data_IF_974538157284
#
_entry.id   IF_974538157284
#
_cell.length_a   1.000
_cell.length_b   1.000
_cell.length_c   1.000
_cell.angle_alpha   90.00
_cell.angle_beta   90.00
_cell.angle_gamma   90.00
#
_symmetry.space_group_name_H-M   'P 1'
#
loop_
_entity.id
_entity.type
_entity.pdbx_description
1 polymer ?
#
# COMPACT_ATOMS: atom_id res chain seq x y z
N UNK A 1 6.41 27.38 3.21
CA UNK A 1 6.17 26.43 4.35
C UNK A 1 6.13 24.87 3.57
N UNK A 2 7.19 24.50 3.88
CA UNK A 2 6.52 22.38 3.16
C UNK A 2 5.97 22.05 3.99
N UNK A 3 5.54 20.92 2.94
CA UNK A 3 4.18 20.05 4.38
C UNK A 3 4.98 18.85 4.97
N UNK A 4 4.31 19.10 6.00
CA UNK A 4 4.85 17.84 7.20
C UNK A 4 4.32 16.15 6.68
N UNK A 5 5.90 15.47 6.66
CA UNK A 5 5.87 14.42 6.04
C UNK A 5 4.94 13.18 7.12
N UNK A 6 5.02 13.70 8.04
CA UNK A 6 4.61 12.65 9.39
C UNK A 6 3.16 11.36 8.56
N UNK A 7 2.26 12.48 8.03
CA UNK A 7 0.75 11.85 7.32
C UNK A 7 1.27 10.91 5.87
N UNK A 8 2.30 11.13 5.55
CA UNK A 8 2.82 10.13 4.07
C UNK A 8 3.40 8.70 4.82
N UNK A 9 4.44 9.03 5.88
CA UNK A 9 5.12 7.86 6.41
C UNK A 9 4.10 6.79 7.17
N UNK A 10 3.21 7.75 8.04
CA UNK A 10 2.22 7.05 8.54
C UNK A 10 1.41 5.97 7.89
N UNK A 11 0.96 6.67 6.31
CA UNK A 11 0.19 6.09 5.61
C UNK A 11 0.91 5.27 5.24
N UNK A 12 2.20 4.70 4.80
CA UNK A 12 3.37 3.94 4.22
C UNK A 12 3.42 2.81 5.34
N UNK A 13 3.59 3.23 6.29
CA UNK A 13 3.84 1.74 7.93
C UNK A 13 2.75 1.55 8.08
N UNK A 14 1.05 2.18 7.97
CA UNK A 14 0.30 1.58 8.14
C UNK A 14 -0.25 0.55 6.91
N UNK A 15 -0.03 1.56 5.50
CA UNK A 15 -0.24 0.45 4.30
C UNK A 15 0.58 -0.54 4.42
N UNK A 16 2.06 -0.80 4.94
CA UNK A 16 3.15 -2.11 4.73
C UNK A 16 2.63 -2.91 5.58
N UNK A 17 2.24 -2.63 6.89
CA UNK A 17 1.67 -3.53 7.90
C UNK A 17 0.09 -3.95 7.86
N UNK A 18 -0.64 -3.20 7.15
CA UNK A 18 -2.14 -4.43 6.80
C UNK A 18 -1.57 -5.15 5.55
N UNK A 19 -0.95 -4.87 4.54
CA UNK A 19 -0.41 -5.65 3.49
C UNK A 19 0.33 -7.10 4.03
N UNK A 20 1.13 -6.66 4.65
CA UNK A 20 1.93 -7.79 5.48
C UNK A 20 0.87 -8.63 6.54
N UNK A 21 -0.17 -7.83 7.04
CA UNK A 21 -1.62 -8.87 7.80
C UNK A 21 -2.17 -9.82 6.50
N UNK A 22 -2.41 -8.80 5.27
CA UNK A 22 -2.38 -9.81 4.08
C UNK A 22 -1.90 -11.55 4.43
N UNK A 23 -0.80 -10.85 3.41
CA UNK A 23 0.55 -12.08 3.53
C UNK A 23 0.61 -13.26 4.54
N UNK A 24 -0.13 -12.86 6.43
CA UNK A 24 0.12 -13.77 7.26
C UNK A 24 -1.29 -14.67 6.76
N UNK A 25 -2.46 -13.54 6.41
CA UNK A 25 -3.99 -14.26 6.35
C UNK A 25 -3.73 -15.31 5.53
N UNK A 26 -3.04 -15.51 4.79
CA UNK A 26 -2.72 -16.20 3.34
C UNK A 26 -1.89 -17.45 3.60
N UNK A 27 -0.99 -17.25 4.34
CA UNK A 27 0.36 -18.35 4.54
C UNK A 27 -0.52 -19.19 6.26
N UNK A 28 -0.95 -18.60 7.17
CA UNK A 28 -0.79 -18.97 7.96
C UNK A 28 -2.48 -19.60 8.31
N UNK A 29 -2.51 -20.85 8.62
CA UNK A 29 -4.08 -21.51 8.81
C UNK A 29 -4.67 -21.15 9.77
N UNK A 30 -5.63 -20.25 9.49
CA UNK A 30 -6.28 -19.32 10.55
C UNK A 30 -7.89 -20.29 10.89
N UNK A 31 -7.59 -20.83 12.06
CA UNK A 31 -8.14 -21.41 12.70
C UNK A 31 -9.35 -21.06 13.40
N UNK A 32 -9.12 -19.34 13.85
CA UNK A 32 -9.62 -18.57 14.14
C UNK A 32 -10.28 -17.33 13.32
N UNK A 33 -9.94 -17.67 12.11
CA UNK A 33 -10.82 -16.56 10.94
C UNK A 33 -11.90 -18.04 10.48
N UNK A 34 -13.15 -17.45 10.29
CA UNK A 34 -14.32 -18.30 10.07
C UNK A 34 -13.57 -19.09 8.20
N UNK A 35 -13.59 -20.18 7.94
CA UNK A 35 -12.46 -20.53 7.24
C UNK A 35 -13.19 -20.47 6.24
N UNK A 36 -14.71 -20.33 5.45
CA UNK A 36 -14.89 -19.51 4.33
C UNK A 36 -14.41 -18.07 4.08
N UNK A 37 -13.74 -17.52 4.56
CA UNK A 37 -13.67 -15.94 4.42
C UNK A 37 -12.38 -15.56 4.36
N UNK A 38 -11.04 -16.63 4.42
CA UNK A 38 -9.69 -16.78 3.86
C UNK A 38 -9.44 -16.04 2.69
N UNK A 39 -10.06 -15.93 2.28
CA UNK A 39 -9.48 -14.72 0.59
C UNK A 39 -10.21 -13.25 0.93
N UNK A 40 -11.56 -12.79 1.29
CA UNK A 40 -11.84 -11.98 1.79
C UNK A 40 -10.52 -11.44 2.68
N UNK A 41 -10.35 -11.92 3.29
CA UNK A 41 -8.86 -11.24 4.74
C UNK A 41 -7.68 -10.91 3.93
N UNK A 42 -7.11 -12.16 3.10
CA UNK A 42 -6.04 -11.68 2.70
C UNK A 42 -6.22 -10.48 1.21
N UNK A 43 -6.93 -10.63 0.46
CA UNK A 43 -7.42 -10.04 -0.59
C UNK A 43 -7.47 -8.91 -0.32
N UNK A 44 -8.30 -8.61 0.72
CA UNK A 44 -9.07 -7.21 1.80
C UNK A 44 -7.90 -6.69 1.74
N UNK A 45 -6.82 -7.01 3.02
CA UNK A 45 -6.09 -6.19 3.27
C UNK A 45 -4.72 -6.11 1.90
N UNK A 46 -4.81 -6.97 0.85
CA UNK A 46 -3.89 -6.43 -0.25
C UNK A 46 -4.44 -5.26 -1.11
N UNK A 47 -5.56 -5.51 -0.94
CA UNK A 47 -6.52 -4.01 -1.47
C UNK A 47 -5.95 -2.75 -0.73
N UNK A 48 -6.61 -2.49 0.49
CA UNK A 48 -6.78 -2.07 1.69
C UNK A 48 -4.80 -1.26 1.84
N UNK A 49 -4.13 -2.02 1.98
CA UNK A 49 -2.83 -1.95 2.15
C UNK A 49 -2.13 -1.69 1.14
N UNK A 50 -2.51 -1.74 -0.10
CA UNK A 50 -1.86 -1.45 -1.12
C UNK A 50 -2.46 0.23 -1.47
N UNK A 51 -4.06 0.12 -1.77
CA UNK A 51 -4.28 1.73 -1.64
C UNK A 51 -3.82 2.82 -0.72
N UNK A 52 -3.41 2.42 0.28
CA UNK A 52 -2.90 2.98 1.44
C UNK A 52 -1.29 3.01 1.37
N UNK A 53 -0.52 2.02 0.75
CA UNK A 53 0.61 2.59 0.41
C UNK A 53 0.87 3.21 -1.27
N UNK A 54 -0.39 3.36 -2.15
CA UNK A 54 -0.48 4.17 -3.27
C UNK A 54 -0.38 6.11 -3.00
N UNK A 55 -1.23 6.27 -1.72
CA UNK A 55 -1.33 7.06 -1.22
C UNK A 55 0.02 7.77 -0.66
N UNK A 56 0.23 7.16 0.54
CA UNK A 56 1.61 7.71 1.17
C UNK A 56 2.99 7.47 -0.08
N UNK A 57 2.77 6.98 -0.97
CA UNK A 57 4.20 7.29 -1.88
C UNK A 57 3.97 7.94 -2.73
N UNK A 58 2.70 8.24 -3.45
CA UNK A 58 2.49 9.43 -4.48
C UNK A 58 2.59 10.69 -3.33
N UNK A 59 1.77 10.51 -2.35
CA UNK A 59 2.31 12.10 -1.11
C UNK A 59 3.53 12.23 -1.32
N UNK A 60 4.44 11.06 -0.79
CA UNK A 60 5.83 11.55 -0.70
C UNK A 60 6.45 11.95 -1.61
N UNK A 61 6.15 11.29 -2.80
CA UNK A 61 6.84 11.60 -4.47
C UNK A 61 6.59 13.03 -4.54
N UNK A 62 5.22 13.48 -4.49
CA UNK A 62 4.99 14.87 -4.59
C UNK A 62 5.52 15.96 -3.85
N UNK A 63 6.02 15.70 -2.60
CA UNK A 63 6.11 16.46 -1.56
C UNK A 63 8.10 16.53 -1.82
N UNK A 64 8.18 15.40 -2.21
CA UNK A 64 9.71 15.50 -2.32
C UNK A 64 10.29 16.12 -3.84
N UNK A 65 9.72 15.80 -4.64
CA UNK A 65 9.73 16.84 -5.61
C UNK A 65 9.16 18.07 -5.69
N UNK A 66 8.56 18.45 -4.85
CA UNK A 66 8.11 20.33 -4.89
C UNK A 66 9.30 20.88 -3.76
N UNK A 67 9.53 20.44 -3.26
CA UNK A 67 11.03 20.69 -2.38
C UNK A 67 12.17 20.82 -3.08
N UNK A 68 12.75 19.82 -4.10
CA UNK A 68 13.59 19.99 -4.89
C UNK A 68 13.67 21.11 -6.17
N UNK A 69 12.58 21.08 -6.41
CA UNK A 69 12.15 21.51 -8.09
C UNK A 69 12.16 21.61 -8.97
N UNK A 70 12.79 20.08 -8.84
CA UNK A 70 13.15 18.93 -9.85
C UNK A 70 13.03 17.38 -9.84
N UNK A 71 12.67 16.48 -10.62
CA UNK A 71 12.86 15.16 -10.53
C UNK A 71 14.51 14.46 -9.96
N UNK A 72 14.02 13.95 -8.60
CA UNK A 72 15.33 13.78 -8.34
C UNK A 72 14.77 12.14 -7.95
N UNK A 73 15.87 10.95 -7.93
CA UNK A 73 15.69 9.44 -8.04
C UNK A 73 14.70 9.02 -6.89
N UNK A 74 14.62 9.76 -5.27
CA UNK A 74 14.05 9.79 -4.31
C UNK A 74 12.11 9.91 -4.98
N UNK A 75 12.06 10.87 -5.58
CA UNK A 75 10.65 11.11 -6.03
C UNK A 75 10.23 10.21 -7.32
N UNK A 76 11.38 10.16 -8.23
CA UNK A 76 10.63 8.70 -8.91
C UNK A 76 10.64 7.85 -8.68
N UNK A 77 11.70 7.57 -7.75
CA UNK A 77 11.09 6.13 -6.59
C UNK A 77 10.24 5.94 -5.98
N UNK A 78 9.67 6.69 -5.78
CA UNK A 78 8.30 7.27 -4.58
C UNK A 78 7.41 6.87 -5.63
N UNK A 79 6.92 7.48 -6.62
CA UNK A 79 6.13 6.97 -7.83
C UNK A 79 6.17 6.12 -8.49
N UNK A 80 6.84 5.46 -8.73
CA UNK A 80 7.34 4.08 -9.15
C UNK A 80 6.71 2.80 -7.94
N UNK A 81 7.11 3.24 -6.84
CA UNK A 81 6.24 2.30 -5.56
C UNK A 81 4.89 2.50 -5.20
N UNK A 82 4.30 3.75 -5.59
CA UNK A 82 3.01 4.20 -5.93
C UNK A 82 2.37 3.38 -6.65
N UNK A 83 2.84 3.28 -7.93
CA UNK A 83 2.06 2.76 -9.44
C UNK A 83 2.37 1.40 -8.87
N UNK A 84 3.25 0.71 -8.61
CA UNK A 84 3.38 -0.69 -8.17
C UNK A 84 2.38 -1.32 -6.87
N UNK A 85 2.25 -0.42 -5.83
CA UNK A 85 1.14 -0.62 -4.68
C UNK A 85 0.02 -0.56 -5.38
N UNK A 86 -0.50 0.04 -6.32
CA UNK A 86 -1.90 0.33 -6.85
C UNK A 86 -1.90 -0.91 -7.98
N UNK A 87 -0.92 -0.97 -8.88
CA UNK A 87 -0.97 -2.35 -9.40
C UNK A 87 -1.37 -3.73 -8.47
N UNK A 88 -1.10 -3.70 -7.41
CA UNK A 88 -0.79 -4.82 -6.36
C UNK A 88 -2.21 -4.84 -6.01
N UNK A 89 -3.10 -3.67 -5.70
CA UNK A 89 -4.41 -3.43 -5.02
C UNK A 89 -4.93 -3.61 -6.29
N UNK A 90 -5.67 -3.66 -7.15
CA UNK A 90 -6.08 -3.63 -8.53
C UNK A 90 -6.07 -5.38 -8.56
N UNK A 91 -5.16 -6.40 -9.18
CA UNK A 91 -4.74 -7.46 -8.86
C UNK A 91 -5.48 -8.09 -8.13
N UNK A 92 -5.60 -7.80 -6.33
CA UNK A 92 -5.66 -8.33 -5.58
C UNK A 92 -7.66 -8.03 -5.77
N UNK A 93 -7.90 -6.94 -5.99
CA UNK A 93 -9.75 -7.01 -6.15
C UNK A 93 -9.99 -7.74 -7.79
N UNK A 94 -9.43 -7.44 -8.40
CA UNK A 94 -9.57 -8.38 -9.49
C UNK A 94 -10.15 -9.87 -9.15
N UNK A 95 -9.08 -10.16 -8.75
CA UNK A 95 -8.89 -12.11 -7.89
C UNK A 95 -10.16 -12.17 -7.09
N UNK A 96 -10.41 -11.36 -6.22
CA UNK A 96 -11.26 -11.39 -5.26
C UNK A 96 -12.88 -11.29 -5.91
N UNK A 97 -13.16 -10.60 -7.23
CA UNK A 97 -14.38 -10.62 -8.02
C UNK A 97 -14.69 -11.82 -9.14
N UNK A 98 -13.65 -12.32 -9.27
CA UNK A 98 -13.38 -13.50 -9.92
C UNK A 98 -13.81 -14.68 -9.43
#
# INVERSE_FOLDING_TARGET
MFRNRTLDYTLITIGLLVAAFGAYAYFVPAGWILAGLSEAWYLGSWIAGGVLLTAGFGLLGASVRDRSGYWTAGAVMSFVLSTLSLAGAVIAAVVLIL
#
